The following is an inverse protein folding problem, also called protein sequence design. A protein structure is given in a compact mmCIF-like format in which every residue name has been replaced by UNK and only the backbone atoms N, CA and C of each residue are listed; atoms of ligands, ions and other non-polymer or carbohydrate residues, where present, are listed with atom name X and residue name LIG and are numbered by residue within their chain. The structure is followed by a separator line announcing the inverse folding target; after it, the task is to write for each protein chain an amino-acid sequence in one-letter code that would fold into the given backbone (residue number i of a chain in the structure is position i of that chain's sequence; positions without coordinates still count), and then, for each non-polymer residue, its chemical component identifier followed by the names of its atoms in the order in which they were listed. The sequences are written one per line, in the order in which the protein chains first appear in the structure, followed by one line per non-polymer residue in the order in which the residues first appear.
data_IF_117651221963
#
_entry.id   IF_117651221963
#
_cell.length_a   1.000
_cell.length_b   1.000
_cell.length_c   1.000
_cell.angle_alpha   90.00
_cell.angle_beta   90.00
_cell.angle_gamma   90.00
#
_symmetry.space_group_name_H-M   'P 1'
#
loop_
_entity.id
_entity.type
_entity.pdbx_description
1 polymer ?
#
# COMPACT_ATOMS: atom_id res chain seq x y z
N UNK A 1 11.45 -1.17 8.97
CA UNK A 1 10.16 -0.51 8.90
C UNK A 1 9.06 -1.45 8.78
N UNK A 2 9.02 -2.98 8.52
CA UNK A 2 7.90 -3.42 8.97
C UNK A 2 7.96 -4.00 10.23
N UNK A 3 8.01 -3.77 11.31
CA UNK A 3 8.06 -4.20 12.59
C UNK A 3 6.74 -3.88 12.74
N UNK A 4 6.64 -2.08 12.92
CA UNK A 4 5.46 -1.55 13.14
C UNK A 4 4.50 -1.87 12.58
N UNK A 5 4.46 -2.48 11.58
CA UNK A 5 3.02 -2.55 10.81
C UNK A 5 2.52 -4.31 11.15
N UNK A 6 3.79 -4.88 11.68
CA UNK A 6 3.25 -6.11 12.58
C UNK A 6 2.71 -5.82 13.65
N UNK A 7 3.14 -4.97 14.66
CA UNK A 7 2.93 -4.62 16.16
C UNK A 7 1.12 -4.10 15.90
N UNK A 8 1.19 -3.02 14.46
CA UNK A 8 -0.19 -2.46 14.08
C UNK A 8 -1.59 -3.83 14.41
N UNK A 9 -1.10 -4.81 13.26
CA UNK A 9 -1.23 -6.00 12.87
C UNK A 9 -2.27 -6.97 14.28
N UNK A 10 -1.23 -7.11 14.49
CA UNK A 10 -1.99 -7.54 16.19
C UNK A 10 -2.74 -7.20 17.03
N UNK A 11 -2.88 -6.08 16.61
CA UNK A 11 -3.75 -5.03 17.31
C UNK A 11 -5.08 -4.93 16.88
N UNK A 12 -4.90 -5.36 15.11
CA UNK A 12 -6.19 -4.78 14.04
C UNK A 12 -5.64 -5.51 13.40
N UNK A 13 -6.37 -6.86 12.69
CA UNK A 13 -5.93 -7.33 11.33
C UNK A 13 -5.59 -6.10 10.29
N UNK A 14 -4.58 -5.97 9.56
CA UNK A 14 -4.68 -5.45 8.32
C UNK A 14 -4.81 -6.39 6.85
N UNK A 15 -5.91 -6.02 6.98
CA UNK A 15 -6.41 -7.12 5.82
C UNK A 15 -6.18 -6.48 3.86
N UNK A 16 -6.14 -7.47 3.25
CA UNK A 16 -5.78 -7.43 1.48
C UNK A 16 -6.48 -5.60 1.03
N UNK A 17 -7.92 -5.81 1.46
CA UNK A 17 -8.95 -4.72 1.14
C UNK A 17 -7.98 -3.10 1.60
N UNK A 18 -7.37 -3.30 3.03
CA UNK A 18 -7.15 -2.08 3.42
C UNK A 18 -5.77 -1.17 2.44
N UNK A 19 -5.04 -2.77 2.08
CA UNK A 19 -3.71 -2.29 1.02
C UNK A 19 -4.70 -1.67 -0.12
N UNK A 20 -5.49 -2.50 -1.00
CA UNK A 20 -6.19 -1.99 -2.26
C UNK A 20 -6.67 -0.82 -1.70
N UNK A 21 -7.74 -0.38 -0.60
CA UNK A 21 -8.29 0.71 -0.72
C UNK A 21 -7.44 1.85 -0.26
N UNK A 22 -6.20 1.65 0.46
CA UNK A 22 -4.77 2.87 1.16
C UNK A 22 -4.18 2.55 -0.55
N UNK A 23 -4.01 1.84 -1.28
CA UNK A 23 -3.45 2.06 -2.86
C UNK A 23 -4.52 3.26 -3.81
N UNK A 24 -5.77 2.98 -4.06
CA UNK A 24 -6.25 3.85 -4.61
C UNK A 24 -6.40 5.13 -4.42
N UNK A 25 -6.71 5.11 -2.96
CA UNK A 25 -6.71 6.62 -2.44
C UNK A 25 -5.49 7.59 -2.84
N UNK A 26 -4.53 6.96 -2.28
CA UNK A 26 -3.00 7.66 -3.31
C UNK A 26 -2.93 7.12 -4.46
N UNK A 27 -3.38 6.62 -5.43
CA UNK A 27 -2.93 7.11 -6.64
C UNK A 27 -4.09 8.08 -7.30
N UNK A 28 -5.17 7.64 -6.66
CA UNK A 28 -6.34 8.71 -7.25
C UNK A 28 -5.66 10.12 -6.55
N UNK A 29 -4.89 10.64 -5.50
CA UNK A 29 -4.19 11.38 -5.17
C UNK A 29 -3.00 12.24 -5.98
N UNK A 30 -2.14 11.22 -6.10
CA UNK A 30 -1.69 11.31 -7.39
C UNK A 30 -1.83 11.41 -8.43
N UNK A 31 -2.51 10.90 -9.37
CA UNK A 31 -3.65 11.65 -10.88
C UNK A 31 -4.25 12.92 -10.53
N UNK A 32 -4.50 13.62 -9.38
CA UNK A 32 -4.98 14.95 -9.02
C UNK A 32 -3.86 15.73 -9.27
N UNK A 33 -3.16 15.51 -8.33
CA UNK A 33 -2.20 16.63 -8.33
C UNK A 33 -0.72 16.59 -8.66
N UNK A 34 -0.34 15.78 -9.78
CA UNK A 34 0.72 15.68 -10.54
C UNK A 34 0.66 15.13 -11.56
N UNK A 35 1.58 14.40 -12.80
CA UNK A 35 1.31 14.69 -14.07
C UNK A 35 2.76 13.88 -14.43
N UNK A 36 3.28 13.08 -15.16
CA UNK A 36 4.67 12.80 -16.12
C UNK A 36 5.38 11.23 -15.33
N UNK A 37 6.38 11.27 -15.77
CA UNK A 37 7.11 10.01 -15.30
C UNK A 37 7.29 9.70 -13.93
N UNK A 38 7.36 10.65 -13.15
CA UNK A 38 7.55 10.67 -11.38
C UNK A 38 6.04 10.34 -10.81
N UNK A 39 5.13 10.54 -11.46
CA UNK A 39 3.54 10.69 -10.68
C UNK A 39 3.47 8.77 -11.27
N UNK A 40 3.95 8.52 -12.49
CA UNK A 40 3.72 7.16 -12.66
C UNK A 40 4.50 6.06 -12.13
N UNK A 41 5.84 6.80 -11.48
CA UNK A 41 7.29 5.35 -10.71
C UNK A 41 6.41 5.85 -9.64
N UNK A 42 5.62 6.78 -8.81
CA UNK A 42 5.31 6.86 -8.02
C UNK A 42 4.29 6.17 -7.67
N UNK A 43 2.93 5.77 -8.85
CA UNK A 43 2.37 4.60 -8.73
C UNK A 43 2.54 3.82 -8.35
N UNK A 44 3.50 3.21 -9.21
CA UNK A 44 3.79 1.59 -9.40
C UNK A 44 4.90 1.35 -8.27
N UNK A 45 5.43 2.34 -7.58
CA UNK A 45 6.32 2.09 -5.84
C UNK A 45 4.68 1.90 -5.06
N UNK A 46 4.32 2.31 -5.06
CA UNK A 46 3.15 2.14 -4.09
C UNK A 46 2.12 1.05 -4.27
N UNK A 47 2.15 0.77 -5.10
CA UNK A 47 1.82 -0.64 -5.52
C UNK A 47 2.62 -1.78 -4.93
N UNK A 48 3.82 -1.75 -5.46
CA UNK A 48 4.96 -2.67 -5.29
C UNK A 48 5.19 -2.73 -3.74
N UNK A 49 5.06 -1.65 -2.63
CA UNK A 49 4.94 -1.65 -1.19
C UNK A 49 3.64 -2.24 -0.69
N UNK A 50 2.47 -1.97 -1.27
CA UNK A 50 0.97 -2.13 -0.50
C UNK A 50 1.04 -3.57 -0.92
N UNK A 51 1.31 -4.18 -1.96
CA UNK A 51 1.93 -5.97 -2.00
C UNK A 51 2.79 -6.20 -1.19
N UNK A 52 3.90 -5.79 -1.05
CA UNK A 52 4.85 -6.78 -0.18
C UNK A 52 4.37 -6.40 1.31
N UNK A 53 4.04 -5.63 1.91
CA UNK A 53 3.15 -5.66 2.63
C UNK A 53 2.26 -6.52 3.09
N UNK A 54 1.60 -6.42 1.92
CA UNK A 54 -0.27 -7.36 2.27
C UNK A 54 0.51 -9.01 2.65
N UNK A 55 2.01 -9.67 1.05
CA UNK A 55 2.22 -10.93 1.76
C UNK A 55 3.02 -10.86 2.56
N UNK A 56 3.55 -9.88 3.42
CA UNK A 56 4.70 -10.11 4.77
C UNK A 56 3.26 -10.36 5.73
N UNK A 57 2.32 -9.62 6.01
CA UNK A 57 1.08 -9.91 6.97
C UNK A 57 0.04 -10.59 6.96
N UNK A 58 -0.36 -11.02 5.76
CA UNK A 58 -1.09 -11.72 5.14
C UNK A 58 -0.60 -12.82 4.08
N UNK A 59 0.04 -13.89 4.53
CA UNK A 59 1.22 -14.66 3.56
C UNK A 59 -0.05 -15.70 3.48
N UNK A 60 -1.57 -16.46 3.92
CA UNK A 60 -1.97 -17.15 3.35
C UNK A 60 -3.27 -16.65 2.67
N UNK A 61 -3.04 -15.16 1.91
CA UNK A 61 -3.66 -14.64 0.84
C UNK A 61 -2.87 -14.75 -0.69
#
# INVERSE_FOLDING_TARGET
PLAVHRVLHEKSPLKLEHFQRWFKIFSQTIDKLFVGKTADVAKLRAKMIAHSLNQNLNPEN
#
